data_IF_829539517619
#
_entry.id   IF_829539517619
#
_cell.length_a   1.000
_cell.length_b   1.000
_cell.length_c   1.000
_cell.angle_alpha   90.00
_cell.angle_beta   90.00
_cell.angle_gamma   90.00
#
_symmetry.space_group_name_H-M   'P 1'
#
loop_
_entity.id
_entity.type
_entity.pdbx_description
1 polymer ?
#
# COMPACT_ATOMS: atom_id res chain seq x y z
N UNK A 1 -61.70 17.29 13.35
CA UNK A 1 -61.08 17.73 14.54
C UNK A 1 -59.69 16.55 14.09
N UNK A 2 -59.47 15.67 13.32
CA UNK A 2 -57.97 15.06 13.48
C UNK A 2 -56.77 15.65 12.24
N UNK A 3 -57.41 16.68 11.58
CA UNK A 3 -56.16 17.73 10.61
C UNK A 3 -55.55 18.59 12.06
N UNK A 4 -56.14 19.23 12.70
CA UNK A 4 -55.67 19.67 13.99
C UNK A 4 -54.44 18.93 15.02
N UNK A 5 -54.74 17.60 15.05
CA UNK A 5 -54.01 17.17 15.89
C UNK A 5 -52.13 16.85 15.28
N UNK A 6 -52.01 16.72 14.23
CA UNK A 6 -50.59 16.56 12.96
C UNK A 6 -49.93 18.47 12.74
N UNK A 7 -50.35 19.32 13.20
CA UNK A 7 -50.02 20.31 13.06
C UNK A 7 -48.98 20.65 14.47
N UNK A 8 -49.31 19.95 15.85
CA UNK A 8 -48.89 20.02 17.11
C UNK A 8 -47.94 18.89 17.36
N UNK A 9 -47.00 18.49 16.96
CA UNK A 9 -45.92 17.77 17.30
C UNK A 9 -45.10 18.82 17.99
N UNK A 10 -45.35 18.09 19.54
CA UNK A 10 -44.41 19.26 20.64
C UNK A 10 -43.23 18.60 19.93
N UNK A 11 -42.51 20.07 19.90
CA UNK A 11 -41.31 20.36 19.63
C UNK A 11 -40.50 19.75 20.40
N UNK A 12 -39.06 18.99 19.85
CA UNK A 12 -38.68 17.60 20.83
C UNK A 12 -38.10 18.70 21.76
N UNK A 13 -38.42 18.04 23.11
CA UNK A 13 -37.50 18.66 24.47
C UNK A 13 -36.21 19.24 24.46
N UNK A 14 -35.58 20.15 24.70
CA UNK A 14 -34.04 20.20 24.95
C UNK A 14 -32.44 19.55 25.19
N UNK A 15 -33.32 18.24 25.93
CA UNK A 15 -32.46 17.09 26.21
C UNK A 15 -32.75 15.73 25.10
N UNK A 16 -33.97 15.64 24.56
CA UNK A 16 -34.03 15.13 23.40
C UNK A 16 -33.32 15.61 21.93
N UNK A 17 -33.33 16.51 22.11
CA UNK A 17 -32.52 17.42 20.77
C UNK A 17 -31.01 16.81 21.18
N UNK A 18 -30.55 17.23 22.28
CA UNK A 18 -29.12 16.91 23.13
C UNK A 18 -28.74 15.56 22.49
N UNK A 19 -29.81 14.86 22.93
CA UNK A 19 -29.06 13.11 22.99
C UNK A 19 -28.80 12.81 21.52
N UNK A 20 -29.90 12.98 20.62
CA UNK A 20 -30.00 13.11 19.01
C UNK A 20 -28.72 13.80 18.42
N UNK A 21 -28.70 15.09 19.28
CA UNK A 21 -27.46 15.26 18.58
C UNK A 21 -25.58 14.71 18.71
N UNK A 22 -25.92 14.35 20.39
CA UNK A 22 -24.80 13.39 20.69
C UNK A 22 -24.74 11.87 19.77
N UNK A 23 -25.96 11.34 19.32
CA UNK A 23 -26.19 9.92 18.45
C UNK A 23 -25.13 10.32 17.67
N UNK A 24 -26.04 11.33 16.61
CA UNK A 24 -25.39 11.94 15.50
C UNK A 24 -23.84 12.04 15.85
N UNK A 25 -23.25 12.77 16.43
CA UNK A 25 -21.90 13.25 16.63
C UNK A 25 -21.08 11.97 16.71
N UNK A 26 -21.81 11.11 17.61
CA UNK A 26 -20.84 9.87 17.32
C UNK A 26 -21.02 8.85 16.65
N UNK A 27 -22.18 8.64 15.73
CA UNK A 27 -22.08 8.24 14.28
C UNK A 27 -21.61 8.71 13.29
N UNK A 28 -21.02 9.95 13.31
CA UNK A 28 -20.27 10.32 12.23
C UNK A 28 -18.82 10.58 12.85
N UNK A 29 -18.63 10.78 13.73
CA UNK A 29 -17.20 9.87 14.74
C UNK A 29 -16.63 8.84 13.91
N UNK A 30 -17.19 7.58 14.05
CA UNK A 30 -17.22 6.26 14.09
C UNK A 30 -16.91 6.07 12.81
N UNK A 31 -18.03 6.69 11.53
CA UNK A 31 -17.66 6.85 10.22
C UNK A 31 -16.37 7.53 9.74
N UNK A 32 -15.87 8.60 10.20
CA UNK A 32 -14.46 9.58 10.11
C UNK A 32 -13.72 8.35 10.71
N UNK A 33 -13.82 7.53 11.59
CA UNK A 33 -12.22 6.42 11.72
C UNK A 33 -12.36 5.58 10.86
N UNK A 34 -13.46 4.99 10.22
CA UNK A 34 -13.53 3.83 9.19
C UNK A 34 -12.89 4.41 8.29
N UNK A 35 -12.91 5.87 7.77
CA UNK A 35 -12.84 6.49 6.46
C UNK A 35 -11.27 6.41 6.66
N UNK A 36 -10.85 7.26 7.59
CA UNK A 36 -8.97 7.42 8.37
C UNK A 36 -8.33 5.85 8.27
N UNK A 37 -8.91 4.96 8.32
CA UNK A 37 -8.69 3.67 8.60
C UNK A 37 -8.25 2.97 7.34
N UNK A 38 -9.39 3.26 6.24
CA UNK A 38 -9.44 2.84 5.26
C UNK A 38 -8.33 3.42 4.08
N UNK A 39 -8.11 5.07 4.15
CA UNK A 39 -6.93 5.79 3.59
C UNK A 39 -5.76 5.17 4.22
N UNK A 40 -5.00 4.86 5.65
CA UNK A 40 -4.07 4.40 5.96
C UNK A 40 -3.70 3.46 5.18
N UNK A 41 -4.64 2.65 5.33
CA UNK A 41 -4.11 1.25 4.68
C UNK A 41 -4.07 1.29 2.91
N UNK A 42 -4.98 2.40 2.14
CA UNK A 42 -4.58 2.35 0.57
C UNK A 42 -2.87 3.80 0.91
N UNK A 43 -2.79 3.90 1.88
CA UNK A 43 -1.29 4.67 2.09
C UNK A 43 -0.25 3.74 1.97
N UNK A 44 -0.50 2.71 2.79
CA UNK A 44 0.60 1.06 3.05
C UNK A 44 0.80 0.90 1.36
N UNK A 45 -0.54 0.26 1.25
CA UNK A 45 -0.52 -0.30 -0.08
C UNK A 45 0.45 0.50 -1.35
N UNK A 46 -0.34 1.65 -1.61
CA UNK A 46 0.33 2.74 -2.43
C UNK A 46 2.50 3.04 -2.11
N UNK A 47 2.56 2.70 -1.14
CA UNK A 47 4.11 2.52 -0.33
C UNK A 47 5.00 1.58 -0.67
N UNK A 48 4.08 0.48 -0.47
CA UNK A 48 4.27 -0.81 -0.91
C UNK A 48 4.56 -0.68 -2.58
N UNK A 49 3.87 -0.21 -3.26
CA UNK A 49 3.81 -0.44 -4.73
C UNK A 49 4.85 0.49 -5.28
N UNK A 50 4.93 1.43 -4.69
CA UNK A 50 5.92 2.59 -4.91
C UNK A 50 7.67 1.78 -4.87
N UNK A 51 8.01 1.27 -3.69
CA UNK A 51 9.28 0.43 -3.45
C UNK A 51 9.27 -0.74 -4.02
N UNK A 52 8.17 -1.56 -4.84
CA UNK A 52 8.25 -2.58 -5.56
C UNK A 52 8.35 -2.10 -7.26
N UNK A 53 7.80 -0.88 -7.63
CA UNK A 53 8.36 -0.12 -8.81
C UNK A 53 9.77 0.57 -8.52
N UNK A 54 10.41 0.78 -7.24
CA UNK A 54 11.82 1.24 -7.46
C UNK A 54 12.69 0.04 -7.81
N UNK A 55 12.26 -1.39 -7.00
CA UNK A 55 12.89 -2.30 -7.39
C UNK A 55 12.74 -2.87 -8.73
N UNK A 56 11.79 -3.46 -9.18
CA UNK A 56 11.70 -3.63 -10.42
C UNK A 56 12.55 -2.40 -11.78
N UNK A 57 12.73 -1.33 -11.01
CA UNK A 57 13.68 -0.30 -12.45
C UNK A 57 15.01 -1.14 -12.06
N UNK A 58 15.07 -0.97 -10.83
CA UNK A 58 16.65 -1.33 -10.53
C UNK A 58 17.18 -2.55 -10.98
N UNK A 59 16.34 -3.77 -11.38
CA UNK A 59 16.58 -4.98 -11.71
C UNK A 59 16.45 -4.69 -13.27
N UNK A 60 15.82 -3.88 -14.11
CA UNK A 60 15.21 -3.86 -15.57
C UNK A 60 16.90 -3.04 -15.98
N UNK A 61 17.30 -1.97 -14.91
CA UNK A 61 18.63 -1.27 -14.79
C UNK A 61 19.62 -2.66 -15.21
N UNK A 62 19.72 -3.16 -14.43
CA UNK A 62 21.14 -4.22 -13.95
C UNK A 62 21.00 -5.00 -14.95
N UNK A 63 19.84 -5.76 -15.57
CA UNK A 63 19.48 -6.77 -16.71
C UNK A 63 19.86 -5.70 -18.21
N UNK A 64 19.42 -4.66 -18.28
CA UNK A 64 20.27 -3.38 -19.41
C UNK A 64 22.10 -3.49 -18.83
N UNK A 65 22.27 -3.64 -18.20
CA UNK A 65 23.85 -3.50 -18.08
C UNK A 65 24.62 -4.71 -18.09
N UNK A 66 24.15 -6.11 -17.17
CA UNK A 66 24.87 -7.61 -17.68
C UNK A 66 24.31 -7.99 -19.25
N UNK A 67 23.66 -7.04 -20.27
CA UNK A 67 23.06 -7.36 -21.64
C UNK A 67 24.53 -6.97 -22.16
N UNK A 68 24.84 -5.43 -21.72
CA UNK A 68 25.59 -4.74 -22.52
C UNK A 68 27.12 -5.30 -22.32
N UNK A 69 27.27 -6.06 -20.89
CA UNK A 69 28.64 -6.26 -20.69
C UNK A 69 28.83 -7.92 -22.02
N UNK A 70 27.50 -8.48 -22.01
CA UNK A 70 27.53 -9.97 -22.78
C UNK A 70 27.91 -9.80 -24.01
N UNK A 71 27.39 -8.56 -24.78
CA UNK A 71 27.46 -7.81 -26.05
C UNK A 71 29.40 -7.71 -26.23
N UNK A 72 29.90 -6.89 -25.56
CA UNK A 72 31.04 -6.25 -25.46
C UNK A 72 31.91 -7.75 -25.45
N UNK A 73 31.59 -8.28 -24.83
CA UNK A 73 32.33 -9.92 -24.13
C UNK A 73 32.07 -10.46 -25.31
N UNK A 74 31.02 -10.85 -26.36
CA UNK A 74 30.39 -11.75 -27.67
C UNK A 74 31.51 -10.75 -28.60
N UNK A 75 31.69 -9.85 -28.85
CA UNK A 75 32.30 -8.89 -30.03
C UNK A 75 33.95 -8.91 -29.44
N UNK A 76 34.58 -9.76 -28.54
CA UNK A 76 35.87 -9.44 -27.64
C UNK A 76 36.74 -10.98 -28.54
N UNK A 77 35.82 -11.72 -27.52
CA UNK A 77 35.98 -13.02 -27.23
C UNK A 77 35.35 -14.05 -28.32
N UNK A 78 34.22 -13.93 -28.63
CA UNK A 78 32.91 -14.23 -29.96
C UNK A 78 32.47 -15.01 -29.53
N UNK A 79 32.27 -15.53 -28.06
CA UNK A 79 31.13 -16.01 -27.47
C UNK A 79 30.25 -15.42 -26.75
N UNK A 80 29.27 -15.99 -26.72
CA UNK A 80 27.78 -15.09 -25.67
C UNK A 80 27.95 -15.79 -24.05
N UNK A 81 28.80 -15.37 -23.01
CA UNK A 81 28.41 -15.66 -21.82
C UNK A 81 27.09 -15.60 -21.72
N UNK A 82 26.43 -17.15 -20.93
CA UNK A 82 25.60 -17.15 -20.35
C UNK A 82 25.40 -16.37 -18.50
N UNK A 83 24.37 -16.04 -18.59
CA UNK A 83 23.61 -15.14 -17.46
C UNK A 83 23.28 -15.12 -16.16
N UNK A 84 23.43 -15.94 -15.29
CA UNK A 84 22.58 -16.51 -14.17
C UNK A 84 21.81 -15.04 -13.32
N UNK A 85 22.72 -14.21 -13.53
CA UNK A 85 22.01 -12.83 -12.65
C UNK A 85 21.36 -12.04 -13.58
N UNK A 86 20.82 -12.43 -15.10
CA UNK A 86 19.89 -11.85 -15.86
C UNK A 86 18.59 -12.55 -15.92
N UNK A 87 18.96 -14.08 -15.50
CA UNK A 87 17.84 -15.06 -15.11
C UNK A 87 17.08 -14.88 -14.27
N UNK A 88 17.63 -14.56 -13.06
CA UNK A 88 17.52 -14.10 -11.20
C UNK A 88 16.48 -12.46 -11.22
N UNK A 89 16.67 -11.64 -12.22
CA UNK A 89 16.40 -10.55 -12.45
C UNK A 89 14.82 -10.63 -13.15
N UNK A 90 15.03 -11.33 -14.17
CA UNK A 90 13.88 -11.64 -14.95
C UNK A 90 12.68 -12.49 -14.71
N UNK A 91 13.39 -13.01 -13.68
CA UNK A 91 12.07 -14.12 -12.95
C UNK A 91 11.46 -12.83 -11.85
N UNK A 92 12.44 -12.30 -11.39
CA UNK A 92 11.72 -11.38 -10.06
C UNK A 92 10.70 -10.78 -10.92
N UNK A 93 11.01 -9.97 -11.95
CA UNK A 93 10.14 -8.86 -13.14
C UNK A 93 9.04 -10.18 -13.48
N UNK A 94 9.08 -10.91 -13.66
CA UNK A 94 8.32 -12.03 -14.00
C UNK A 94 6.78 -11.85 -13.20
N UNK A 95 6.62 -11.63 -11.84
CA UNK A 95 6.09 -11.50 -10.58
C UNK A 95 5.31 -10.45 -10.72
N UNK A 96 5.90 -9.44 -11.07
CA UNK A 96 5.22 -7.97 -11.53
C UNK A 96 4.21 -7.71 -12.49
N UNK A 97 2.92 -7.75 -12.28
CA UNK A 97 1.47 -8.13 -13.15
C UNK A 97 1.78 -7.12 -14.29
N UNK A 98 2.01 -6.37 -14.40
CA UNK A 98 2.32 -5.07 -15.27
C UNK A 98 2.85 -5.52 -16.21
N UNK A 99 4.56 -5.97 -15.81
CA UNK A 99 5.36 -6.35 -16.76
C UNK A 99 5.59 -7.85 -17.28
N UNK A 100 5.21 -8.59 -16.70
CA UNK A 100 5.18 -9.98 -16.36
C UNK A 100 5.32 -10.38 -18.28
N UNK A 101 4.23 -10.69 -18.78
CA UNK A 101 3.62 -11.10 -19.67
C UNK A 101 5.36 -10.91 -20.66
N UNK A 102 5.82 -9.24 -20.97
CA UNK A 102 6.81 -8.99 -21.34
C UNK A 102 8.05 -9.53 -21.52
N UNK A 103 8.48 -9.93 -19.96
CA UNK A 103 8.97 -10.35 -19.20
C UNK A 103 9.29 -11.69 -19.28
N UNK A 104 8.25 -12.48 -19.95
CA UNK A 104 8.05 -13.99 -20.33
C UNK A 104 8.62 -14.24 -22.03
N UNK A 105 8.43 -13.05 -22.11
CA UNK A 105 8.57 -12.88 -23.81
C UNK A 105 10.14 -13.05 -23.94
N UNK A 106 10.54 -11.79 -23.18
CA UNK A 106 12.14 -11.31 -23.47
C UNK A 106 12.54 -12.70 -22.34
N UNK A 107 12.97 -13.33 -21.65
CA UNK A 107 12.82 -14.53 -21.27
C UNK A 107 13.10 -15.21 -22.46
N UNK A 108 12.39 -16.09 -22.78
CA UNK A 108 12.45 -16.54 -24.26
C UNK A 108 13.20 -16.45 -25.45
N UNK A 109 13.25 -15.34 -25.42
CA UNK A 109 14.41 -14.81 -26.37
C UNK A 109 15.41 -14.36 -26.23
N UNK A 110 15.63 -14.12 -24.56
CA UNK A 110 17.48 -14.97 -24.19
C UNK A 110 17.73 -15.67 -23.92
N UNK A 111 17.22 -16.53 -23.58
CA UNK A 111 17.19 -18.54 -23.77
C UNK A 111 17.56 -18.45 -25.16
N UNK A 112 16.70 -18.08 -26.47
CA UNK A 112 17.38 -18.50 -27.77
C UNK A 112 18.69 -18.13 -27.81
N UNK A 113 18.57 -16.66 -27.73
CA UNK A 113 20.47 -16.11 -27.73
C UNK A 113 21.59 -16.82 -26.89
N UNK A 114 21.18 -17.93 -26.43
CA UNK A 114 22.20 -18.66 -25.45
C UNK A 114 22.64 -17.97 -24.45
N UNK A 115 22.17 -16.63 -23.94
CA UNK A 115 22.40 -15.35 -22.49
C UNK A 115 21.63 -15.94 -21.49
N UNK A 116 20.50 -16.91 -21.20
CA UNK A 116 20.17 -17.67 -20.10
C UNK A 116 19.82 -19.03 -20.40
N UNK A 117 20.23 -20.12 -19.81
CA UNK A 117 19.90 -21.53 -19.68
C UNK A 117 18.38 -21.52 -19.63
N UNK A 118 18.09 -22.44 -20.40
CA UNK A 118 16.93 -23.36 -20.85
C UNK A 118 17.14 -24.34 -19.41
N UNK A 119 16.38 -23.44 -18.54
CA UNK A 119 16.28 -24.27 -16.97
C UNK A 119 14.59 -24.70 -17.17
N UNK A 120 13.79 -25.58 -17.17
CA UNK A 120 12.25 -25.27 -16.66
C UNK A 120 11.99 -24.93 -15.08
N UNK A 121 11.44 -23.39 -15.21
CA UNK A 121 11.11 -23.38 -14.18
C UNK A 121 9.38 -23.69 -13.50
N UNK A 122 10.26 -24.82 -12.50
CA UNK A 122 9.34 -25.38 -11.61
C UNK A 122 8.51 -24.17 -11.17
N UNK A 123 7.37 -23.75 -11.43
CA UNK A 123 6.66 -22.70 -10.98
C UNK A 123 5.74 -23.12 -9.25
N UNK A 124 6.91 -23.46 -8.49
CA UNK A 124 6.66 -23.52 -7.01
C UNK A 124 7.09 -22.25 -6.86
N UNK A 125 6.26 -21.48 -6.30
CA UNK A 125 6.13 -20.43 -4.90
C UNK A 125 5.20 -19.56 -5.07
N UNK A 126 4.68 -19.45 -3.52
CA UNK A 126 4.27 -18.06 -2.73
C UNK A 126 2.68 -17.77 -2.94
N UNK A 127 1.53 -19.03 -2.86
CA UNK A 127 0.94 -18.19 -2.49
C UNK A 127 0.36 -18.62 -0.72
N UNK A 128 1.57 -18.63 -0.26
CA UNK A 128 1.79 -18.41 1.72
C UNK A 128 1.75 -17.17 1.59
N UNK A 129 2.19 -16.17 0.71
CA UNK A 129 2.70 -14.74 1.28
C UNK A 129 1.46 -13.77 1.13
N UNK A 130 0.25 -14.12 0.90
CA UNK A 130 -0.55 -13.01 1.09
C UNK A 130 -1.26 -12.85 2.47
N UNK A 131 -1.06 -14.19 3.22
CA UNK A 131 -1.46 -13.91 4.85
C UNK A 131 -0.85 -12.85 5.65
N UNK A 132 0.40 -13.57 5.67
CA UNK A 132 1.48 -12.66 6.17
C UNK A 132 1.09 -11.06 6.49
N UNK A 133 1.50 -10.67 4.80
CA UNK A 133 1.21 -9.13 4.16
C UNK A 133 0.09 -8.41 5.25
N UNK A 134 -1.29 -9.31 5.40
CA UNK A 134 -2.49 -8.54 5.85
C UNK A 134 -2.28 -8.24 7.22
N UNK A 135 -1.51 -9.38 8.17
CA UNK A 135 -1.89 -8.91 9.34
C UNK A 135 -0.31 -8.05 9.33
N UNK A 136 0.98 -7.91 8.71
CA UNK A 136 1.65 -6.63 8.76
C UNK A 136 1.46 -5.22 8.67
N UNK A 137 0.37 -5.23 7.43
CA UNK A 137 -0.17 -3.66 7.01
C UNK A 137 -1.09 -3.31 8.37
N UNK A 138 -1.94 -4.45 9.13
CA UNK A 138 -2.85 -3.71 10.07
C UNK A 138 -1.61 -3.38 11.31
N UNK A 139 -1.02 -3.73 11.54
CA UNK A 139 0.28 -3.17 12.36
C UNK A 139 0.88 -1.76 11.82
N UNK A 140 1.67 -1.72 10.94
CA UNK A 140 1.68 -0.72 10.29
C UNK A 140 0.11 0.81 10.07
N UNK A 141 -0.52 0.31 9.68
CA UNK A 141 -1.71 1.17 10.18
C UNK A 141 -1.97 2.17 11.68
N UNK A 142 -1.31 1.05 12.30
CA UNK A 142 -2.32 2.45 13.66
C UNK A 142 -0.80 2.86 13.95
N UNK A 143 0.58 2.66 13.58
CA UNK A 143 1.38 3.51 13.22
C UNK A 143 1.49 4.65 12.54
N UNK A 144 0.81 4.86 11.44
CA UNK A 144 0.37 5.76 10.16
C UNK A 144 -0.41 6.74 11.32
N UNK A 145 -1.21 6.34 11.70
CA UNK A 145 -2.66 7.07 12.25
C UNK A 145 -2.37 7.67 13.41
N UNK A 146 -1.24 6.78 14.32
CA UNK A 146 -0.45 8.01 15.37
C UNK A 146 0.26 8.57 14.98
N UNK A 147 1.22 8.75 13.82
CA UNK A 147 1.90 9.77 12.86
C UNK A 147 0.88 10.88 12.95
N UNK A 148 -0.27 10.64 11.90
CA UNK A 148 -0.79 11.65 11.41
C UNK A 148 -1.67 12.27 12.17
N UNK A 149 -1.80 11.39 13.59
CA UNK A 149 -3.06 12.09 14.62
C UNK A 149 -1.45 12.73 15.63
N UNK A 150 -0.51 12.41 15.48
CA UNK A 150 0.53 13.85 15.77
C UNK A 150 0.69 14.82 15.04
N UNK A 151 0.94 14.72 14.12
CA UNK A 151 0.77 15.96 12.82
C UNK A 151 -0.78 16.73 12.89
N UNK A 152 -1.60 16.57 13.26
CA UNK A 152 -2.53 16.97 13.21
C UNK A 152 -3.23 17.81 14.77
N UNK A 153 -2.33 17.11 15.80
CA UNK A 153 -2.36 17.48 16.82
C UNK A 153 -1.59 18.87 17.01
N UNK A 154 -0.44 18.76 16.58
CA UNK A 154 0.53 20.33 15.84
C UNK A 154 -0.33 21.03 15.35
N UNK A 155 -1.17 21.18 14.46
CA UNK A 155 -1.95 21.87 13.41
C UNK A 155 -2.66 22.33 14.63
N UNK A 156 -3.81 21.77 15.04
CA UNK A 156 -4.96 22.82 15.71
C UNK A 156 -4.63 23.90 16.53
N UNK A 157 -5.05 24.56 16.83
CA UNK A 157 -5.09 26.06 17.62
C UNK A 157 -4.99 25.58 19.16
N UNK A 158 -3.77 26.78 19.41
CA UNK A 158 -3.39 26.72 21.24
C UNK A 158 -4.64 26.58 22.23
N UNK A 159 -5.99 27.06 21.63
CA UNK A 159 -7.04 26.63 23.06
C UNK A 159 -7.50 25.22 22.93
N UNK A 160 -7.39 24.55 21.94
CA UNK A 160 -7.38 23.01 22.21
C UNK A 160 -6.38 22.33 23.03
N UNK A 161 -4.80 22.84 22.22
CA UNK A 161 -4.08 21.81 23.03
C UNK A 161 -3.70 22.07 24.75
N UNK A 162 -4.55 23.44 24.69
CA UNK A 162 -4.17 23.50 26.34
C UNK A 162 -5.06 22.86 27.32
N UNK A 163 -6.58 22.42 26.66
CA UNK A 163 -7.44 21.84 27.21
C UNK A 163 -6.72 20.35 27.21
N UNK A 164 -6.22 19.47 26.61
CA UNK A 164 -5.86 18.30 26.87
C UNK A 164 -4.36 18.05 27.50
N UNK A 165 -4.18 19.54 28.04
CA UNK A 165 -2.86 19.57 29.64
C UNK A 165 -3.30 19.65 30.53
N UNK A 166 -5.23 19.84 30.49
CA UNK A 166 -5.61 20.24 32.06
C UNK A 166 -6.49 18.83 32.66
N UNK A 167 -6.34 17.94 31.30
CA UNK A 167 -6.68 16.85 32.01
C UNK A 167 -5.96 15.48 31.62
N UNK A 168 -4.79 15.08 32.40
CA UNK A 168 -4.74 14.24 33.09
C UNK A 168 -4.17 14.34 34.51
N UNK A 169 -4.86 15.21 35.83
CA UNK A 169 -4.60 14.50 37.01
C UNK A 169 -5.75 14.71 38.10
N UNK A 170 -6.90 13.92 38.67
CA UNK A 170 -7.97 13.63 39.56
C UNK A 170 -8.20 12.31 38.98
N UNK A 171 -7.89 11.25 39.52
CA UNK A 171 -9.00 10.37 40.34
C UNK A 171 -10.03 9.58 39.71
#
# INVERSE_FOLDING_TARGET
MEKLRKIIKPKPKPQEQLRDWQRRLHQESRNILRQIQALAKEILRSRQTVNCLYENKAQLNSISMHIGNSVEIALTVGHLPKSVDVMKFVNNLMKAPEISITMQEFSKEMTKAGIIEETVNDVIDSALDSEDIEEEIEEEVDKVLTALAGETAAQLPEAVRKEKLKQPAGA
#
